data_IF_053032224334
#
_entry.id   IF_053032224334
#
_cell.length_a   1.000
_cell.length_b   1.000
_cell.length_c   1.000
_cell.angle_alpha   90.00
_cell.angle_beta   90.00
_cell.angle_gamma   90.00
#
_symmetry.space_group_name_H-M   'P 1'
#
loop_
_entity.id
_entity.type
_entity.pdbx_description
1 polymer ?
#
# COMPACT_ATOMS: atom_id res chain seq x y z
N UNK A 1 -45.72 -18.52 52.82
CA UNK A 1 -44.45 -17.91 53.25
C UNK A 1 -43.85 -18.32 51.61
N UNK A 2 -43.70 -17.17 50.86
CA UNK A 2 -43.30 -16.26 50.93
C UNK A 2 -42.03 -15.34 51.39
N UNK A 3 -41.05 -15.25 50.55
CA UNK A 3 -40.10 -13.63 50.67
C UNK A 3 -39.30 -14.47 49.49
N UNK A 4 -39.18 -13.46 48.32
CA UNK A 4 -39.39 -11.78 48.60
C UNK A 4 -37.57 -11.79 49.21
N UNK A 5 -36.13 -10.77 48.81
CA UNK A 5 -36.35 -10.01 47.76
C UNK A 5 -34.74 -9.81 47.61
N UNK A 6 -34.90 -8.75 46.10
CA UNK A 6 -33.72 -7.96 45.66
C UNK A 6 -32.27 -7.68 46.27
N UNK A 7 -31.42 -7.93 45.29
CA UNK A 7 -30.29 -6.97 45.17
C UNK A 7 -29.39 -7.11 44.20
N UNK A 8 -29.46 -6.15 43.21
CA UNK A 8 -28.78 -5.38 42.19
C UNK A 8 -27.43 -6.01 41.90
N UNK A 9 -27.34 -5.74 40.38
CA UNK A 9 -27.59 -4.86 39.66
C UNK A 9 -26.07 -4.51 39.78
N UNK A 10 -24.63 -3.89 38.85
CA UNK A 10 -23.45 -3.28 38.94
C UNK A 10 -22.81 -4.62 38.52
N UNK A 11 -21.58 -4.64 37.67
CA UNK A 11 -21.23 -3.26 36.52
C UNK A 11 -21.23 -4.64 35.03
N UNK A 12 -22.26 -4.52 34.06
CA UNK A 12 -21.38 -4.31 32.77
C UNK A 12 -20.39 -3.53 32.64
N UNK A 13 -19.62 -3.26 32.56
CA UNK A 13 -19.03 -1.44 32.18
C UNK A 13 -17.09 -2.42 31.36
N UNK A 14 -16.97 -1.84 30.35
CA UNK A 14 -15.64 -1.70 29.93
C UNK A 14 -15.14 -3.03 29.30
N UNK A 15 -15.69 -3.44 28.18
CA UNK A 15 -14.28 -3.79 27.40
C UNK A 15 -14.58 -3.87 26.19
N UNK A 16 -15.40 -2.72 25.66
CA UNK A 16 -15.04 -2.20 24.30
C UNK A 16 -13.25 -1.36 23.84
N UNK A 17 -12.53 -2.73 24.39
CA UNK A 17 -11.54 -2.05 23.77
C UNK A 17 -11.76 -1.92 22.27
N UNK A 18 -11.62 -0.59 21.75
CA UNK A 18 -11.18 -0.13 20.74
C UNK A 18 -10.26 -1.35 19.96
N UNK A 19 -11.21 -1.87 18.98
CA UNK A 19 -10.03 -2.12 17.84
C UNK A 19 -9.57 -0.89 16.90
N UNK A 20 -8.30 -0.71 17.54
CA UNK A 20 -7.19 0.29 17.07
C UNK A 20 -7.38 -0.83 15.55
N UNK A 21 -7.64 -0.11 14.89
CA UNK A 21 -7.30 -1.25 12.89
C UNK A 21 -5.92 -1.36 13.23
N UNK A 22 -5.86 -2.82 13.02
CA UNK A 22 -4.66 -3.11 12.78
C UNK A 22 -4.69 -2.76 11.01
N UNK A 23 -4.48 -1.72 10.69
CA UNK A 23 -3.51 -1.70 9.31
C UNK A 23 -2.76 -1.99 9.50
N UNK A 24 -2.54 -2.99 8.06
CA UNK A 24 -1.63 -4.08 7.75
C UNK A 24 0.10 -2.95 8.11
N UNK A 25 1.02 -2.95 9.10
CA UNK A 25 1.84 -2.31 8.90
C UNK A 25 2.46 -2.55 7.79
N UNK A 26 3.14 -1.46 7.70
CA UNK A 26 3.82 -1.15 6.00
C UNK A 26 4.61 -1.63 6.41
N UNK A 27 5.57 -2.51 5.45
CA UNK A 27 6.89 -3.65 5.39
C UNK A 27 8.07 -2.63 5.26
N UNK A 28 7.63 -1.04 5.12
CA UNK A 28 8.84 0.06 5.26
C UNK A 28 9.26 0.81 6.39
N UNK A 29 7.68 0.21 7.22
CA UNK A 29 8.08 0.87 8.91
C UNK A 29 9.10 0.27 10.26
N UNK A 30 9.48 1.21 10.55
CA UNK A 30 9.19 2.44 10.47
C UNK A 30 10.22 3.74 9.21
N UNK A 31 9.11 4.40 8.88
CA UNK A 31 9.50 5.52 7.61
C UNK A 31 11.32 5.97 7.18
N UNK A 32 11.62 6.01 8.58
CA UNK A 32 12.87 6.60 8.25
C UNK A 32 14.22 5.41 8.53
N UNK A 33 14.10 4.18 8.75
CA UNK A 33 14.83 2.81 8.56
C UNK A 33 15.05 2.64 7.41
N UNK A 34 16.70 2.55 7.73
CA UNK A 34 17.41 1.97 6.32
C UNK A 34 17.56 0.37 7.00
N UNK A 35 17.28 -0.69 5.88
CA UNK A 35 17.51 -1.84 5.90
C UNK A 35 18.74 -2.34 5.12
N UNK A 36 19.32 -2.68 5.88
CA UNK A 36 20.46 -4.21 5.42
C UNK A 36 19.87 -5.50 5.20
N UNK A 37 20.04 -5.41 3.99
CA UNK A 37 19.52 -7.20 3.73
C UNK A 37 20.51 -7.86 3.53
N UNK A 38 20.46 -9.06 3.68
CA UNK A 38 21.31 -10.50 3.75
C UNK A 38 21.88 -10.39 2.26
N UNK A 39 23.05 -10.62 2.07
CA UNK A 39 23.46 -10.47 0.57
C UNK A 39 23.12 -11.93 -0.45
N UNK A 40 23.03 -13.08 0.21
CA UNK A 40 23.09 -14.16 -0.29
C UNK A 40 21.02 -14.40 -0.44
N UNK A 41 20.84 -14.36 -2.02
CA UNK A 41 19.27 -14.09 -2.30
C UNK A 41 19.41 -15.77 -3.15
N UNK A 42 18.86 -16.85 -2.39
CA UNK A 42 18.33 -17.93 -2.96
C UNK A 42 17.60 -17.93 -3.87
N UNK A 43 17.92 -18.41 -5.14
CA UNK A 43 16.90 -18.73 -6.58
C UNK A 43 16.75 -19.58 -6.95
N UNK A 44 15.67 -20.14 -6.30
CA UNK A 44 14.81 -21.84 -6.37
C UNK A 44 13.94 -21.74 -7.63
N UNK A 45 13.71 -22.89 -8.14
CA UNK A 45 12.78 -22.99 -8.85
C UNK A 45 11.62 -23.50 -8.47
N UNK A 46 10.09 -23.09 -8.62
CA UNK A 46 9.51 -23.16 -8.20
C UNK A 46 8.97 -24.95 -7.79
N UNK A 47 9.05 -25.62 -9.21
CA UNK A 47 8.80 -26.92 -8.95
C UNK A 47 10.13 -27.60 -8.32
N UNK A 48 10.89 -27.37 -7.81
CA UNK A 48 12.03 -27.80 -6.78
C UNK A 48 11.35 -27.81 -5.18
N UNK A 49 10.62 -26.30 -5.46
CA UNK A 49 10.24 -26.19 -3.51
C UNK A 49 8.71 -27.05 -3.52
N UNK A 50 8.13 -27.87 -4.36
CA UNK A 50 7.20 -29.12 -4.60
C UNK A 50 8.15 -29.92 -3.96
N UNK A 51 9.20 -30.17 -4.96
CA UNK A 51 9.63 -31.69 -4.50
C UNK A 51 10.93 -31.88 -3.54
N UNK A 52 10.94 -30.89 -2.82
CA UNK A 52 12.42 -31.05 -2.04
C UNK A 52 12.12 -29.91 -0.58
N UNK A 53 11.49 -31.30 0.35
CA UNK A 53 10.92 -30.27 1.60
C UNK A 53 11.89 -30.17 2.48
N UNK A 54 13.31 -29.80 2.15
CA UNK A 54 14.35 -29.00 2.84
C UNK A 54 14.60 -27.94 2.32
N UNK A 55 14.30 -27.74 1.29
CA UNK A 55 13.95 -25.96 0.51
C UNK A 55 13.05 -25.20 1.19
N UNK A 56 11.67 -26.27 1.23
CA UNK A 56 10.67 -25.31 1.57
C UNK A 56 10.84 -25.19 3.39
N UNK A 57 11.57 -26.32 4.29
CA UNK A 57 11.69 -25.95 5.63
C UNK A 57 12.67 -24.76 5.49
N UNK A 58 13.59 -24.66 4.57
CA UNK A 58 14.55 -23.52 4.98
C UNK A 58 13.95 -22.18 4.72
N UNK A 59 12.92 -22.24 3.55
CA UNK A 59 11.92 -21.09 3.55
C UNK A 59 11.34 -20.74 4.81
N UNK A 60 10.48 -21.91 5.39
CA UNK A 60 9.54 -21.61 6.54
C UNK A 60 10.16 -21.19 7.60
N UNK A 61 11.36 -21.41 7.87
CA UNK A 61 12.03 -21.12 9.11
C UNK A 61 12.48 -20.01 9.00
N UNK A 62 12.90 -19.49 7.51
CA UNK A 62 12.89 -17.56 7.64
C UNK A 62 11.66 -17.04 8.24
N UNK A 63 10.75 -17.19 7.79
CA UNK A 63 8.94 -16.26 7.99
C UNK A 63 9.04 -16.82 9.86
N UNK A 64 9.73 -18.22 10.07
CA UNK A 64 9.44 -18.29 11.47
C UNK A 64 10.33 -17.78 12.63
N UNK A 65 11.45 -17.56 12.01
CA UNK A 65 12.88 -16.75 13.40
C UNK A 65 12.08 -15.43 13.96
N UNK A 66 10.92 -14.86 13.28
CA UNK A 66 10.46 -13.97 14.44
C UNK A 66 11.58 -13.35 15.85
N UNK A 67 12.42 -13.18 15.63
CA UNK A 67 13.62 -12.31 16.59
C UNK A 67 14.47 -13.09 17.20
N UNK A 68 14.11 -14.42 17.18
CA UNK A 68 15.10 -15.51 18.13
C UNK A 68 16.61 -15.79 17.35
N UNK A 69 17.92 -15.18 17.67
CA UNK A 69 19.17 -15.08 17.24
C UNK A 69 19.72 -16.77 16.70
N UNK A 70 19.04 -17.61 17.46
CA UNK A 70 19.90 -18.83 17.40
C UNK A 70 18.78 -19.37 15.95
N UNK A 71 17.75 -19.62 15.87
CA UNK A 71 16.61 -19.95 14.66
C UNK A 71 16.95 -19.05 13.46
N UNK A 72 17.44 -17.75 13.78
CA UNK A 72 17.70 -16.88 12.70
C UNK A 72 18.85 -17.23 12.09
N UNK A 73 20.10 -17.27 12.57
CA UNK A 73 21.69 -18.11 12.54
C UNK A 73 21.22 -18.75 11.79
N UNK A 74 20.42 -19.99 12.07
CA UNK A 74 19.83 -21.54 11.25
C UNK A 74 18.84 -21.13 10.19
N UNK A 75 18.34 -20.14 10.40
CA UNK A 75 17.46 -19.92 8.86
C UNK A 75 18.32 -19.49 7.81
N UNK A 76 19.14 -18.15 8.12
CA UNK A 76 20.13 -17.42 7.15
C UNK A 76 21.42 -18.98 6.63
N UNK A 77 21.70 -19.76 7.74
CA UNK A 77 22.99 -20.88 7.03
C UNK A 77 21.65 -21.65 6.08
N UNK A 78 20.32 -22.19 6.54
CA UNK A 78 19.77 -22.55 5.49
C UNK A 78 19.70 -22.08 3.96
N UNK A 79 19.30 -20.81 3.88
CA UNK A 79 19.33 -19.80 3.24
C UNK A 79 20.60 -20.10 1.93
N UNK A 80 21.75 -19.43 2.56
CA UNK A 80 22.84 -19.83 2.37
C UNK A 80 23.13 -21.37 1.86
N UNK A 81 22.98 -22.34 2.28
CA UNK A 81 22.94 -23.54 1.97
C UNK A 81 21.69 -23.91 0.39
N UNK A 82 20.71 -23.36 0.49
CA UNK A 82 19.41 -23.30 -0.76
C UNK A 82 20.11 -22.71 -1.58
N UNK A 83 21.19 -21.77 -1.31
CA UNK A 83 21.71 -20.82 -2.75
C UNK A 83 22.81 -21.47 -3.17
N UNK A 84 23.92 -22.52 -2.24
CA UNK A 84 24.26 -23.20 -3.02
C UNK A 84 23.54 -24.45 -3.51
N UNK A 85 23.26 -24.46 -3.33
CA UNK A 85 22.14 -25.91 -4.01
C UNK A 85 21.51 -25.33 -5.15
N UNK A 86 20.36 -24.37 -5.21
CA UNK A 86 19.60 -24.16 -6.32
C UNK A 86 20.68 -23.24 -7.35
N UNK A 87 21.78 -22.58 -7.05
CA UNK A 87 22.51 -21.81 -7.85
C UNK A 87 23.31 -22.56 -8.85
N UNK A 88 23.30 -24.15 -9.28
CA UNK A 88 23.58 -24.64 -10.21
C UNK A 88 22.55 -25.24 -11.41
N UNK A 89 21.55 -25.12 -10.80
CA UNK A 89 20.40 -25.36 -11.62
C UNK A 89 19.96 -23.91 -12.47
N UNK A 90 19.48 -23.05 -11.11
CA UNK A 90 19.35 -21.21 -11.78
C UNK A 90 20.69 -21.06 -13.06
N UNK A 91 21.98 -21.48 -12.40
CA UNK A 91 22.86 -20.66 -13.35
C UNK A 91 22.64 -21.13 -14.69
N UNK A 92 22.23 -22.98 -15.32
CA UNK A 92 22.17 -23.43 -16.08
C UNK A 92 21.12 -23.20 -16.93
N UNK A 93 19.72 -22.75 -16.04
CA UNK A 93 18.24 -21.84 -16.75
C UNK A 93 17.99 -21.04 -16.71
N UNK A 94 18.69 -19.92 -16.62
CA UNK A 94 18.77 -18.43 -16.17
C UNK A 94 19.96 -18.25 -17.04
N UNK A 95 21.38 -18.76 -17.29
CA UNK A 95 22.06 -18.16 -17.97
C UNK A 95 23.31 -17.33 -17.10
N UNK A 96 22.59 -16.70 -16.05
CA UNK A 96 23.69 -15.83 -15.19
C UNK A 96 22.71 -15.43 -13.75
N UNK A 97 23.78 -15.78 -12.65
CA UNK A 97 23.22 -15.25 -11.50
C UNK A 97 22.51 -13.78 -11.39
N UNK A 98 21.31 -14.53 -11.04
CA UNK A 98 20.25 -13.49 -10.78
C UNK A 98 20.17 -12.82 -10.06
N UNK A 99 20.87 -13.08 -8.57
CA UNK A 99 21.67 -12.28 -7.56
C UNK A 99 22.46 -11.04 -7.98
N UNK A 100 22.96 -11.54 -8.45
CA UNK A 100 24.66 -10.77 -8.81
C UNK A 100 23.95 -9.28 -9.62
N UNK A 101 23.03 -9.66 -10.62
CA UNK A 101 22.57 -8.85 -11.30
C UNK A 101 21.27 -7.80 -10.32
N UNK A 102 20.34 -8.62 -9.51
CA UNK A 102 19.55 -7.32 -8.93
C UNK A 102 19.98 -6.78 -8.04
N UNK A 103 21.29 -7.14 -7.38
CA UNK A 103 22.16 -6.60 -6.50
C UNK A 103 22.75 -5.28 -7.57
N UNK A 104 23.03 -5.57 -8.73
CA UNK A 104 23.66 -4.49 -9.49
C UNK A 104 22.88 -3.58 -10.05
N UNK A 105 21.67 -3.82 -10.45
CA UNK A 105 20.75 -3.15 -11.00
C UNK A 105 19.83 -2.38 -9.53
N UNK A 106 19.91 -2.34 -8.41
CA UNK A 106 19.41 -1.95 -7.60
C UNK A 106 20.90 -0.51 -7.30
N UNK A 107 21.61 -1.00 -7.15
CA UNK A 107 23.15 0.06 -6.77
C UNK A 107 22.96 1.47 -7.87
N UNK A 108 22.65 0.34 -9.67
CA UNK A 108 22.86 1.48 -10.76
C UNK A 108 21.68 2.53 -10.63
N UNK A 109 20.55 1.59 -10.20
CA UNK A 109 18.97 2.64 -9.86
C UNK A 109 19.54 3.82 -8.83
N UNK A 110 20.25 3.47 -7.57
CA UNK A 110 20.64 4.30 -6.69
C UNK A 110 21.38 5.30 -7.34
N UNK A 111 22.33 5.18 -8.02
CA UNK A 111 23.19 5.90 -8.39
C UNK A 111 23.18 6.74 -9.55
N UNK A 112 22.11 6.60 -10.81
CA UNK A 112 20.92 7.20 -11.18
C UNK A 112 20.26 8.01 -10.99
N UNK A 113 19.83 8.12 -9.83
CA UNK A 113 19.00 8.70 -8.99
C UNK A 113 19.69 10.04 -8.19
N UNK A 114 21.19 9.89 -7.85
CA UNK A 114 21.77 10.64 -7.38
C UNK A 114 22.14 10.51 -5.76
N UNK A 115 21.44 9.21 -4.99
CA UNK A 115 20.97 8.83 -3.76
C UNK A 115 22.41 8.15 -2.89
N UNK A 116 23.25 8.61 -2.21
CA UNK A 116 24.17 8.35 -1.39
C UNK A 116 23.56 7.42 -0.67
N UNK A 117 22.52 7.24 -0.16
CA UNK A 117 21.87 6.52 1.23
C UNK A 117 20.58 5.50 0.78
N UNK A 118 20.72 4.91 0.31
CA UNK A 118 19.35 4.52 -0.04
C UNK A 118 18.84 3.42 1.27
N UNK A 119 17.50 3.64 0.93
CA UNK A 119 16.87 2.61 2.51
C UNK A 119 17.38 0.95 2.22
N UNK A 120 17.15 0.65 1.19
CA UNK A 120 17.83 -0.82 1.33
C UNK A 120 19.29 -0.71 0.65
N UNK A 121 20.02 -1.44 1.42
CA UNK A 121 21.52 -1.60 1.44
C UNK A 121 21.68 -3.29 1.67
N UNK A 122 22.80 -3.70 0.44
CA UNK A 122 23.11 -5.02 0.75
C UNK A 122 24.76 -4.81 1.74
N UNK A 123 24.45 -6.00 2.94
CA UNK A 123 25.61 -5.74 4.05
C UNK A 123 26.54 -6.81 3.33
N UNK A 124 27.51 -5.74 2.40
CA UNK A 124 28.88 -7.18 1.78
C UNK A 124 29.90 -6.94 2.87
N UNK A 125 30.03 -6.27 3.93
CA UNK A 125 30.75 -6.16 5.53
C UNK A 125 32.42 -7.28 4.42
N UNK A 126 32.97 -5.87 3.57
CA UNK A 126 34.27 -5.83 3.12
C UNK A 126 34.20 -7.55 2.44
N UNK A 127 33.69 -8.28 1.93
CA UNK A 127 33.47 -9.31 1.11
C UNK A 127 33.62 -9.32 -0.46
N UNK A 128 34.14 -9.21 -1.18
CA UNK A 128 34.47 -9.27 -2.57
C UNK A 128 32.83 -10.06 -3.34
N UNK A 129 32.45 -9.72 -4.37
CA UNK A 129 30.95 -10.11 -4.99
C UNK A 129 31.62 -12.18 -5.43
N UNK A 130 33.04 -12.04 -5.83
CA UNK A 130 33.55 -13.00 -6.03
C UNK A 130 33.45 -14.84 -4.20
N UNK A 131 33.26 -13.72 -3.43
CA UNK A 131 33.48 -14.39 -2.23
C UNK A 131 31.73 -14.37 -1.33
N UNK A 132 31.14 -13.96 -2.14
CA UNK A 132 29.54 -14.85 -1.64
C UNK A 132 28.72 -15.62 -2.53
N UNK A 133 30.02 -16.45 -3.22
CA UNK A 133 29.64 -17.63 -3.60
C UNK A 133 29.39 -18.77 -2.99
N UNK A 134 30.33 -18.58 -1.60
CA UNK A 134 30.85 -20.21 -0.44
C UNK A 134 29.87 -19.73 0.59
N UNK A 135 29.69 -20.96 1.03
CA UNK A 135 29.04 -20.81 2.41
C UNK A 135 29.44 -19.90 3.79
N UNK A 136 28.84 -18.97 4.22
CA UNK A 136 29.29 -17.98 5.01
C UNK A 136 29.99 -19.23 6.21
N UNK A 137 31.12 -18.61 7.11
CA UNK A 137 31.16 -19.72 8.24
C UNK A 137 30.14 -18.92 9.83
N UNK A 138 29.80 -19.77 10.62
CA UNK A 138 28.89 -19.49 11.43
C UNK A 138 29.27 -18.25 12.19
N UNK A 139 30.72 -18.07 12.51
CA UNK A 139 30.99 -17.40 13.69
C UNK A 139 31.03 -15.94 12.81
N UNK A 140 31.12 -15.69 11.71
CA UNK A 140 31.23 -14.17 10.93
C UNK A 140 29.38 -14.18 10.87
N UNK A 141 28.47 -15.25 10.46
CA UNK A 141 27.12 -15.14 10.60
C UNK A 141 26.64 -14.65 11.92
N UNK A 142 27.07 -14.92 12.66
CA UNK A 142 26.45 -14.54 14.36
C UNK A 142 26.98 -13.26 14.65
N UNK A 143 27.86 -12.40 13.91
CA UNK A 143 28.77 -11.00 14.02
C UNK A 143 27.63 -10.43 13.20
N UNK A 144 27.31 -10.79 11.93
CA UNK A 144 26.33 -9.88 11.42
C UNK A 144 24.73 -9.86 11.70
N UNK A 145 24.20 -10.84 12.22
CA UNK A 145 22.93 -10.80 12.54
C UNK A 145 22.24 -9.75 12.88
N UNK A 146 22.74 -9.53 13.89
CA UNK A 146 22.57 -7.85 14.63
C UNK A 146 22.41 -6.52 13.95
N UNK A 147 22.98 -7.13 12.50
CA UNK A 147 22.50 -5.79 11.91
C UNK A 147 22.30 -6.20 10.60
N UNK A 148 21.37 -7.17 10.37
CA UNK A 148 20.66 -7.09 9.07
C UNK A 148 19.31 -7.40 9.58
N UNK A 149 18.15 -6.88 8.80
CA UNK A 149 17.08 -6.47 9.30
C UNK A 149 16.40 -7.31 8.17
N UNK A 150 16.72 -7.72 6.40
CA UNK A 150 16.30 -8.35 5.49
C UNK A 150 17.04 -9.70 5.03
N UNK A 151 16.04 -10.59 4.53
CA UNK A 151 16.55 -11.27 4.15
C UNK A 151 15.68 -11.97 2.49
N UNK A 152 16.54 -12.25 1.39
CA UNK A 152 15.36 -12.32 0.47
C UNK A 152 15.89 -13.78 -0.23
N UNK A 153 14.89 -14.20 -1.03
CA UNK A 153 14.47 -15.40 -2.04
C UNK A 153 13.92 -14.98 -3.49
N UNK A 154 14.62 -15.90 -4.22
CA UNK A 154 13.49 -15.67 -5.50
C UNK A 154 13.00 -17.03 -5.69
N UNK A 155 11.77 -16.99 -6.13
CA UNK A 155 11.37 -18.32 -6.53
C UNK A 155 10.82 -17.90 -8.19
N UNK A 156 11.20 -18.93 -9.12
CA UNK A 156 10.84 -18.91 -10.54
C UNK A 156 10.52 -19.79 -11.11
N UNK A 157 9.67 -19.49 -12.64
CA UNK A 157 9.32 -20.59 -13.30
C UNK A 157 9.16 -20.41 -14.35
N UNK A 158 9.75 -21.48 -15.63
CA UNK A 158 10.11 -21.09 -16.81
C UNK A 158 9.04 -21.33 -17.71
N UNK A 159 8.56 -20.16 -18.17
CA UNK A 159 6.90 -20.20 -19.45
C UNK A 159 7.35 -20.49 -20.86
N UNK A 160 6.71 -20.85 -21.44
CA UNK A 160 6.70 -20.82 -23.19
C UNK A 160 7.76 -20.10 -23.46
N UNK A 161 8.40 -20.13 -24.34
CA UNK A 161 9.36 -19.16 -24.90
C UNK A 161 10.67 -18.89 -24.23
N UNK A 162 10.95 -17.27 -24.30
CA UNK A 162 12.31 -17.17 -23.48
C UNK A 162 11.42 -16.45 -22.14
N UNK A 163 10.27 -16.51 -21.57
CA UNK A 163 9.89 -15.46 -20.71
C UNK A 163 9.91 -16.43 -19.53
N UNK A 164 10.01 -15.79 -18.14
CA UNK A 164 10.06 -16.44 -16.79
C UNK A 164 9.25 -15.65 -16.18
N UNK A 165 8.42 -16.26 -15.34
CA UNK A 165 7.74 -15.71 -14.18
C UNK A 165 8.46 -15.96 -13.01
N UNK A 166 8.91 -14.87 -11.94
CA UNK A 166 9.56 -14.88 -10.87
C UNK A 166 8.90 -14.19 -9.66
N UNK A 167 9.60 -14.48 -8.84
CA UNK A 167 9.10 -13.62 -7.42
C UNK A 167 9.75 -13.48 -6.53
N UNK A 168 10.42 -12.20 -6.27
CA UNK A 168 11.13 -11.93 -5.33
C UNK A 168 10.82 -11.68 -4.08
N UNK A 169 10.90 -12.45 -2.87
CA UNK A 169 10.11 -12.37 -1.51
C UNK A 169 11.28 -11.85 -0.36
N UNK A 170 10.83 -10.02 -0.12
CA UNK A 170 12.27 -10.13 0.93
C UNK A 170 11.23 -10.43 2.68
N UNK A 171 11.51 -10.46 3.44
CA UNK A 171 11.52 -11.17 4.78
C UNK A 171 12.10 -10.34 5.84
N UNK A 172 11.22 -9.87 7.00
CA UNK A 172 11.83 -8.94 8.09
C UNK A 172 12.24 -10.25 8.71
N UNK A 173 13.03 -10.39 9.35
CA UNK A 173 13.98 -11.70 9.94
C UNK A 173 13.66 -11.16 11.51
N UNK A 174 13.23 -9.74 12.12
CA UNK A 174 12.34 -10.24 13.62
C UNK A 174 11.02 -10.61 13.47
N UNK A 175 9.84 -10.19 12.43
CA UNK A 175 8.71 -10.04 12.66
C UNK A 175 8.44 -11.33 11.37
N UNK A 176 9.10 -11.51 10.83
CA UNK A 176 8.40 -13.29 9.78
C UNK A 176 7.30 -12.03 8.86
N UNK A 177 6.88 -11.09 9.26
CA UNK A 177 6.65 -10.18 7.67
C UNK A 177 7.64 -10.37 6.66
N UNK A 178 6.77 -10.47 5.14
CA UNK A 178 7.24 -10.45 4.10
C UNK A 178 6.80 -9.22 3.07
N UNK A 179 7.13 -9.07 1.96
CA UNK A 179 6.85 -8.30 0.83
C UNK A 179 7.48 -8.84 -0.29
N UNK A 180 6.89 -9.51 -1.24
CA UNK A 180 6.88 -9.77 -2.49
C UNK A 180 7.09 -8.94 -3.88
N UNK A 181 7.88 -8.97 -4.58
CA UNK A 181 7.51 -8.65 -6.32
C UNK A 181 7.60 -9.58 -7.09
N UNK A 182 6.14 -9.44 -8.04
CA UNK A 182 6.67 -10.64 -8.96
C UNK A 182 6.85 -9.93 -10.79
N UNK A 183 7.25 -10.59 -11.49
CA UNK A 183 7.68 -10.01 -12.55
C UNK A 183 7.35 -11.51 -14.18
N UNK A 184 7.00 -11.09 -14.77
CA UNK A 184 7.09 -11.84 -16.27
C UNK A 184 7.13 -11.40 -17.17
N UNK A 185 8.76 -11.75 -17.56
CA UNK A 185 9.37 -10.75 -18.64
C UNK A 185 10.24 -12.19 -19.31
N UNK A 186 11.19 -11.42 -20.62
CA UNK A 186 12.13 -12.05 -20.76
C UNK A 186 13.57 -12.22 -19.34
N UNK A 187 14.15 -13.65 -19.38
CA UNK A 187 15.01 -13.65 -18.87
C UNK A 187 16.33 -12.70 -18.71
N UNK A 188 16.46 -11.88 -19.73
CA UNK A 188 17.57 -10.89 -20.06
C UNK A 188 17.24 -9.39 -19.17
N UNK A 189 16.19 -9.40 -18.95
CA UNK A 189 15.44 -7.88 -17.70
C UNK A 189 14.76 -8.50 -16.63
N UNK A 190 14.68 -9.70 -16.04
CA UNK A 190 14.43 -10.03 -14.98
C UNK A 190 14.75 -9.39 -13.77
N UNK A 191 16.14 -9.20 -13.61
CA UNK A 191 16.83 -8.43 -13.13
C UNK A 191 16.60 -7.13 -12.71
N UNK A 192 16.01 -6.29 -14.03
CA UNK A 192 15.74 -4.48 -13.86
C UNK A 192 14.63 -4.92 -13.47
N UNK A 193 13.85 -5.94 -14.15
CA UNK A 193 12.23 -5.21 -13.89
C UNK A 193 11.73 -5.93 -11.82
N UNK A 194 12.16 -6.58 -11.60
CA UNK A 194 12.39 -6.91 -10.38
C UNK A 194 13.11 -5.36 -9.14
N UNK A 195 14.47 -5.54 -9.68
CA UNK A 195 14.84 -3.84 -8.95
C UNK A 195 14.06 -3.11 -9.22
N UNK A 196 13.64 -2.44 -10.58
CA UNK A 196 12.90 -1.48 -10.55
C UNK A 196 11.65 -1.31 -9.35
N UNK A 197 10.82 -2.31 -9.45
CA UNK A 197 9.64 -2.54 -8.27
C UNK A 197 10.18 -2.52 -6.99
N UNK A 198 11.25 -2.77 -6.84
CA UNK A 198 11.62 -2.98 -5.04
C UNK A 198 12.24 -1.49 -5.00
N UNK A 199 13.12 -1.07 -6.01
CA UNK A 199 13.26 0.34 -5.20
C UNK A 199 12.61 1.40 -5.60
N UNK A 200 11.56 0.81 -6.37
CA UNK A 200 10.08 2.10 -6.32
C UNK A 200 9.40 2.13 -5.39
N UNK A 201 9.13 0.65 -4.76
CA UNK A 201 8.90 0.58 -3.32
C UNK A 201 8.96 1.00 -2.15
N UNK A 202 10.69 0.82 -2.33
CA UNK A 202 11.20 1.48 -1.04
C UNK A 202 11.50 3.03 -1.16
N UNK A 203 12.29 3.65 -2.23
CA UNK A 203 12.19 5.48 -2.45
C UNK A 203 10.83 5.93 -2.85
N UNK A 204 10.38 5.14 -3.18
CA UNK A 204 9.04 5.65 -4.02
C UNK A 204 7.86 6.67 -2.12
N UNK A 205 7.40 7.89 -3.50
CA UNK A 205 6.58 8.32 -2.39
C UNK A 205 5.42 7.24 -1.78
N UNK A 206 5.50 7.54 -0.67
CA UNK A 206 4.10 6.69 0.15
C UNK A 206 2.92 7.60 -0.05
N UNK A 207 2.23 7.32 -0.48
CA UNK A 207 0.59 7.48 -0.83
C UNK A 207 0.09 6.75 0.76
N UNK A 208 -0.07 7.84 1.72
CA UNK A 208 -1.01 7.21 2.88
C UNK A 208 -2.46 6.94 2.29
N UNK A 209 -3.18 5.98 2.93
CA UNK A 209 -4.34 5.69 2.61
C UNK A 209 -5.26 6.87 2.79
N UNK A 210 -5.78 7.25 1.42
CA UNK A 210 -6.64 8.53 1.48
C UNK A 210 -7.63 8.59 2.91
N UNK A 211 -7.41 9.10 3.99
CA UNK A 211 -8.01 9.83 5.13
C UNK A 211 -9.09 10.84 4.24
N UNK A 212 -10.50 10.19 4.51
CA UNK A 212 -11.47 11.02 4.56
C UNK A 212 -11.27 12.17 5.27
N UNK A 213 -10.94 13.68 4.87
CA UNK A 213 -11.23 14.95 5.92
C UNK A 213 -12.52 14.50 6.86
N UNK A 214 -12.10 15.24 8.69
CA UNK A 214 -13.22 14.91 9.28
C UNK A 214 -14.97 16.11 8.76
N UNK A 215 -13.91 16.99 8.13
CA UNK A 215 -15.10 18.09 7.72
C UNK A 215 -15.37 17.90 6.29
N UNK A 216 -15.16 16.10 5.91
CA UNK A 216 -15.76 16.54 4.24
C UNK A 216 -16.90 16.07 4.28
N UNK A 217 -18.23 16.57 4.19
CA UNK A 217 -19.87 16.47 4.74
C UNK A 217 -20.24 15.30 3.67
N UNK A 218 -21.25 14.58 3.91
CA UNK A 218 -21.91 13.35 3.34
C UNK A 218 -22.47 13.61 1.67
N UNK A 219 -22.27 12.88 0.69
CA UNK A 219 -22.44 12.93 -0.59
C UNK A 219 -23.19 12.25 -0.60
N UNK A 220 -24.60 12.74 -1.63
CA UNK A 220 -25.70 12.00 -1.80
C UNK A 220 -25.99 12.67 -3.70
N UNK A 221 -25.80 11.21 -4.13
CA UNK A 221 -26.49 11.14 -5.72
C UNK A 221 -27.88 11.98 -5.83
N UNK A 222 -27.41 12.62 -7.31
CA UNK A 222 -28.60 12.64 -7.52
C UNK A 222 -29.98 11.75 -7.48
N UNK A 223 -30.93 12.48 -7.72
CA UNK A 223 -32.17 11.46 -7.55
C UNK A 223 -31.90 10.75 -8.52
N UNK A 224 -33.08 9.34 -8.58
CA UNK A 224 -32.86 7.97 -9.19
C UNK A 224 -33.30 8.06 -10.20
N UNK A 225 -34.34 9.03 -10.69
CA UNK A 225 -35.12 9.75 -12.17
C UNK A 225 -34.43 10.83 -12.82
N UNK A 226 -33.17 11.13 -12.35
CA UNK A 226 -31.99 12.41 -13.00
C UNK A 226 -30.93 11.86 -13.42
N UNK A 227 -30.74 10.54 -12.95
CA UNK A 227 -28.82 10.26 -12.50
C UNK A 227 -28.21 10.09 -14.33
N UNK A 228 -29.22 10.33 -15.24
CA UNK A 228 -28.51 10.19 -16.60
C UNK A 228 -29.14 11.20 -17.25
N UNK A 229 -29.76 12.14 -16.91
CA UNK A 229 -30.25 13.76 -17.23
C UNK A 229 -29.96 14.49 -16.84
N UNK A 230 -29.72 15.74 -17.93
CA UNK A 230 -29.51 16.88 -17.22
C UNK A 230 -30.67 17.52 -17.11
N UNK A 231 -30.61 18.52 -16.02
CA UNK A 231 -31.77 18.84 -15.08
C UNK A 231 -31.70 20.47 -15.03
N UNK A 232 -32.29 20.89 -14.94
CA UNK A 232 -32.22 22.61 -14.52
C UNK A 232 -31.64 22.87 -13.02
N UNK A 233 -30.96 24.09 -12.90
CA UNK A 233 -30.16 24.27 -11.23
C UNK A 233 -31.08 24.22 -10.53
N UNK A 234 -32.57 24.66 -10.76
CA UNK A 234 -33.94 25.12 -9.83
C UNK A 234 -34.30 23.09 -9.11
N UNK A 235 -34.32 22.65 -10.15
CA UNK A 235 -34.72 21.03 -9.76
C UNK A 235 -33.67 20.35 -8.70
N UNK A 236 -32.03 20.81 -9.57
CA UNK A 236 -31.08 20.33 -8.79
C UNK A 236 -31.15 21.31 -6.76
N UNK A 237 -31.37 22.24 -6.83
CA UNK A 237 -30.97 22.98 -5.73
C UNK A 237 -32.57 22.42 -4.85
N UNK A 238 -33.90 22.31 -5.24
CA UNK A 238 -34.99 21.70 -4.42
C UNK A 238 -34.90 20.46 -4.19
N UNK A 239 -34.25 19.92 -5.05
CA UNK A 239 -33.90 17.87 -4.40
C UNK A 239 -32.79 18.02 -3.66
N UNK A 240 -31.73 18.61 -3.24
CA UNK A 240 -30.56 18.68 -2.57
C UNK A 240 -31.49 19.01 -1.09
N UNK A 241 -32.21 20.33 -1.36
CA UNK A 241 -32.79 20.46 0.21
C UNK A 241 -33.82 19.71 0.82
N UNK A 242 -34.47 18.74 -0.28
CA UNK A 242 -35.24 17.81 0.61
C UNK A 242 -34.23 16.86 1.15
N UNK A 243 -33.09 17.00 0.67
CA UNK A 243 -32.41 16.05 1.55
C UNK A 243 -31.43 16.24 2.46
N UNK A 244 -32.12 17.39 3.13
CA UNK A 244 -31.29 18.22 3.82
C UNK A 244 -29.53 18.69 3.85
N UNK A 245 -29.80 18.48 2.14
CA UNK A 245 -27.91 19.13 1.72
C UNK A 245 -28.04 19.98 0.79
N UNK A 246 -27.02 20.83 0.27
CA UNK A 246 -26.99 22.15 -0.62
C UNK A 246 -26.22 21.41 -1.90
N UNK A 247 -26.39 22.25 -2.60
CA UNK A 247 -25.38 21.85 -4.37
C UNK A 247 -24.00 22.23 -3.48
N UNK A 248 -23.01 21.81 -3.97
CA UNK A 248 -21.43 21.70 -3.75
C UNK A 248 -20.63 23.28 -3.87
N UNK A 249 -20.01 23.23 -3.14
CA UNK A 249 -19.11 24.53 -4.20
C UNK A 249 -18.01 23.64 -5.06
N UNK A 250 -17.51 24.87 -6.06
CA UNK A 250 -16.41 23.86 -6.87
C UNK A 250 -15.28 23.33 -6.03
N UNK A 251 -14.94 23.69 -5.06
CA UNK A 251 -13.64 23.56 -4.40
C UNK A 251 -14.13 21.64 -3.81
N UNK A 252 -15.05 22.10 -3.41
CA UNK A 252 -15.71 20.75 -2.77
C UNK A 252 -15.52 19.59 -3.94
N UNK A 253 -16.71 20.12 -4.73
CA UNK A 253 -16.51 19.13 -6.35
C UNK A 253 -15.36 18.53 -6.47
N UNK A 254 -14.79 19.35 -6.87
CA UNK A 254 -12.99 19.23 -7.15
C UNK A 254 -12.04 18.54 -6.28
N UNK A 255 -11.88 18.57 -4.80
CA UNK A 255 -11.84 17.64 -3.71
C UNK A 255 -12.53 16.31 -3.88
N UNK A 256 -13.42 16.43 -3.86
CA UNK A 256 -14.49 14.69 -4.16
C UNK A 256 -13.88 14.13 -5.11
N UNK A 257 -13.63 14.87 -6.41
CA UNK A 257 -13.45 14.19 -7.96
C UNK A 257 -11.92 13.53 -7.28
N UNK A 258 -11.15 14.35 -7.00
CA UNK A 258 -9.60 13.36 -6.81
C UNK A 258 -9.92 12.69 -5.02
N UNK A 259 -10.76 12.86 -4.48
CA UNK A 259 -10.74 11.61 -3.33
C UNK A 259 -11.51 10.14 -3.83
N UNK A 260 -12.03 10.35 -5.15
CA UNK A 260 -12.68 9.35 -5.73
C UNK A 260 -13.59 8.79 -4.78
N UNK A 261 -14.61 7.53 -5.34
CA UNK A 261 -15.68 7.48 -5.55
C UNK A 261 -15.32 6.32 -3.94
N UNK A 262 -14.03 5.93 -4.23
CA UNK A 262 -13.88 5.07 -2.64
C UNK A 262 -12.92 5.49 -1.64
N UNK A 263 -12.66 6.54 -2.37
CA UNK A 263 -12.42 7.45 -1.28
C UNK A 263 -13.01 8.68 -0.44
N UNK A 264 -14.18 7.96 -0.20
CA UNK A 264 -15.71 9.24 0.12
C UNK A 264 -15.58 10.30 -0.53
N UNK A 265 -15.33 10.26 -1.51
CA UNK A 265 -15.29 11.15 -2.81
C UNK A 265 -16.61 11.20 -3.91
N UNK A 266 -16.82 11.55 -5.37
CA UNK A 266 -17.52 11.59 -5.86
C UNK A 266 -17.39 10.69 -7.40
N UNK A 267 -17.66 9.95 -8.18
CA UNK A 267 -17.63 9.74 -9.45
C UNK A 267 -17.97 11.11 -10.91
N UNK A 268 -17.39 12.01 -11.15
CA UNK A 268 -17.45 12.49 -11.78
C UNK A 268 -17.49 11.93 -13.16
N UNK A 269 -18.05 12.33 -14.89
CA UNK A 269 -18.40 11.63 -16.03
C UNK A 269 -17.30 12.96 -16.61
N UNK A 270 -16.68 12.36 -17.46
CA UNK A 270 -15.35 12.54 -18.76
C UNK A 270 -16.80 13.70 -19.33
N UNK A 271 -16.28 14.93 -19.60
CA UNK A 271 -17.32 15.81 -20.05
C UNK A 271 -18.56 16.41 -19.66
N UNK A 272 -18.87 15.84 -18.35
CA UNK A 272 -20.02 16.31 -17.73
C UNK A 272 -20.11 17.72 -17.10
N UNK A 273 -20.92 17.94 -16.95
CA UNK A 273 -21.56 19.58 -17.00
C UNK A 273 -22.24 19.32 -15.22
N UNK A 274 -21.65 19.86 -14.41
CA UNK A 274 -22.50 19.42 -13.08
C UNK A 274 -22.88 20.60 -12.14
N UNK A 275 -24.31 21.10 -11.74
CA UNK A 275 -24.69 21.98 -11.04
C UNK A 275 -23.68 22.22 -9.98
N UNK A 276 -23.08 23.43 -9.59
CA UNK A 276 -22.32 24.10 -8.40
C UNK A 276 -23.00 25.09 -7.48
N UNK A 277 -22.44 25.54 -6.50
CA UNK A 277 -23.16 27.20 -6.12
C UNK A 277 -22.91 27.99 -7.14
N UNK A 278 -21.61 28.13 -7.56
CA UNK A 278 -21.49 29.21 -7.92
C UNK A 278 -21.90 29.20 -9.54
N UNK A 279 -22.64 28.33 -9.77
CA UNK A 279 -22.93 27.96 -11.71
C UNK A 279 -22.54 26.30 -12.03
N UNK A 280 -21.53 26.21 -13.40
CA UNK A 280 -21.72 24.80 -13.73
C UNK A 280 -19.94 24.39 -13.49
N UNK A 281 -19.86 23.56 -13.18
CA UNK A 281 -18.55 22.62 -13.15
C UNK A 281 -18.41 21.90 -14.40
N UNK A 282 -17.32 22.33 -15.09
CA UNK A 282 -17.14 21.43 -16.60
C UNK A 282 -15.76 20.60 -16.22
N UNK A 283 -16.19 19.12 -16.23
CA UNK A 283 -15.19 18.24 -15.96
C UNK A 283 -13.98 17.95 -17.52
N UNK A 284 -14.40 18.44 -18.48
CA UNK A 284 -13.34 18.88 -19.60
C UNK A 284 -12.05 19.89 -19.43
N UNK A 285 -12.84 20.89 -18.99
CA UNK A 285 -11.74 22.79 -18.96
C UNK A 285 -10.64 22.09 -17.84
N UNK A 286 -10.79 21.01 -16.75
CA UNK A 286 -9.74 20.28 -15.68
C UNK A 286 -7.88 20.16 -16.61
N UNK A 287 -8.00 20.25 -17.99
CA UNK A 287 -6.81 20.34 -18.54
C UNK A 287 -5.75 21.30 -19.28
N UNK A 288 -6.59 22.77 -19.15
CA UNK A 288 -5.92 23.58 -20.12
C UNK A 288 -5.67 25.15 -19.03
N UNK A 289 -6.07 24.75 -17.94
CA UNK A 289 -5.62 25.44 -16.80
C UNK A 289 -6.45 26.73 -16.77
N UNK A 290 -8.00 26.76 -17.33
CA UNK A 290 -8.65 27.73 -16.84
C UNK A 290 -9.81 27.09 -15.60
N UNK A 291 -10.05 28.10 -15.72
CA UNK A 291 -11.70 27.80 -14.02
C UNK A 291 -12.51 26.97 -15.10
N UNK A 292 -12.73 25.99 -14.07
CA UNK A 292 -13.86 24.74 -14.04
C UNK A 292 -14.78 25.15 -13.89
N UNK A 293 -14.82 26.44 -13.50
CA UNK A 293 -16.43 26.88 -12.72
C UNK A 293 -16.73 27.78 -14.26
N UNK A 294 -17.92 27.71 -15.01
CA UNK A 294 -18.72 28.57 -15.90
C UNK A 294 -20.24 28.88 -15.16
N UNK A 295 -20.30 30.25 -15.32
CA UNK A 295 -21.16 31.02 -14.94
C UNK A 295 -22.39 30.45 -15.52
N UNK A 296 -23.70 29.72 -14.68
CA UNK A 296 -24.65 29.72 -15.36
C UNK A 296 -26.07 30.44 -15.76
N UNK A 297 -25.83 31.11 -16.61
CA UNK A 297 -27.14 32.53 -17.38
C UNK A 297 -28.47 31.94 -16.97
N UNK A 298 -28.52 30.92 -17.30
CA UNK A 298 -30.23 30.48 -17.46
C UNK A 298 -30.46 29.17 -16.56
N UNK A 299 -31.11 29.48 -15.76
CA UNK A 299 -31.07 28.46 -14.41
C UNK A 299 -32.08 27.89 -14.68
N UNK A 300 -33.52 27.83 -15.38
CA UNK A 300 -34.31 27.02 -15.49
C UNK A 300 -34.02 25.71 -16.50
N UNK A 301 -32.93 26.28 -17.25
CA UNK A 301 -32.86 25.49 -18.84
C UNK A 301 -31.70 24.11 -18.02
N UNK A 302 -32.72 22.84 -18.18
CA UNK A 302 -32.35 21.41 -18.12
C UNK A 302 -30.19 21.14 -19.04
N UNK A 303 -29.20 21.83 -18.14
CA UNK A 303 -27.93 22.29 -18.57
C UNK A 303 -26.86 21.25 -17.73
N UNK A 304 -27.56 20.49 -16.52
CA UNK A 304 -26.55 20.20 -15.37
C UNK A 304 -26.75 18.93 -14.77
N UNK A 305 -25.68 18.05 -14.05
CA UNK A 305 -25.71 16.89 -13.66
C UNK A 305 -25.72 18.03 -12.07
N UNK A 306 -26.27 16.86 -11.21
CA UNK A 306 -25.93 17.57 -9.93
C UNK A 306 -25.17 16.35 -8.88
N UNK A 307 -24.89 16.44 -7.44
CA UNK A 307 -24.17 16.15 -6.09
C UNK A 307 -24.88 16.70 -5.32
N UNK A 308 -25.09 16.46 -4.03
CA UNK A 308 -25.67 17.32 -3.41
C UNK A 308 -24.72 16.70 -2.49
N UNK A 309 -24.31 18.05 -0.95
CA UNK A 309 -23.47 17.67 -0.36
C UNK A 309 -23.91 18.10 1.57
N UNK A 310 -23.97 17.45 2.23
CA UNK A 310 -24.43 17.90 3.21
C UNK A 310 -23.73 17.69 4.19
N UNK A 311 -23.40 18.78 4.84
CA UNK A 311 -22.01 18.83 5.61
C UNK A 311 -22.19 18.67 7.08
N UNK A 312 -21.54 18.16 7.77
CA UNK A 312 -21.22 18.09 9.32
C UNK A 312 -21.62 19.48 10.23
N UNK A 313 -22.63 19.09 10.94
CA UNK A 313 -22.85 20.58 11.90
C UNK A 313 -21.26 20.89 12.62
N UNK A 314 -21.43 22.07 12.63
CA UNK A 314 -20.28 22.68 13.62
C UNK A 314 -20.03 22.46 14.97
N UNK A 315 -18.87 21.57 14.70
CA UNK A 315 -18.33 21.14 16.24
C UNK A 315 -18.38 21.84 17.58
N UNK A 316 -18.63 23.04 17.19
CA UNK A 316 -18.33 24.28 18.00
C UNK A 316 -19.94 24.36 18.53
N UNK A 317 -21.20 23.64 18.09
CA UNK A 317 -22.18 23.99 18.51
C UNK A 317 -22.67 22.97 19.59
N UNK A 318 -21.38 21.54 20.01
CA UNK A 318 -22.15 20.56 20.96
C UNK A 318 -21.67 21.01 22.40
N UNK A 319 -20.39 22.46 22.61
CA UNK A 319 -20.21 22.87 23.92
C UNK A 319 -20.88 23.76 23.92
N UNK A 320 -21.80 24.08 23.42
CA UNK A 320 -22.97 25.44 23.68
C UNK A 320 -23.74 24.99 24.31
N UNK A 321 -24.50 23.48 24.29
CA UNK A 321 -25.71 22.78 24.76
C UNK A 321 -25.22 22.61 25.95
N UNK A 322 -24.22 22.36 26.32
CA UNK A 322 -23.99 21.35 27.89
C UNK A 322 -23.43 22.67 28.41
N UNK A 323 -23.69 23.56 28.41
CA UNK A 323 -22.92 24.69 29.36
C UNK A 323 -24.46 25.72 30.04
N UNK A 324 -25.44 25.52 29.21
CA UNK A 324 -26.86 26.12 29.53
C UNK A 324 -27.40 25.22 30.34
N UNK A 325 -27.16 24.15 30.68
CA UNK A 325 -28.28 23.33 31.77
C UNK A 325 -27.46 23.08 32.98
N UNK A 326 -26.34 23.43 33.68
CA UNK A 326 -26.35 24.02 35.27
C UNK A 326 -25.92 25.36 35.25
N UNK A 327 -26.72 26.18 35.02
CA UNK A 327 -27.22 27.35 35.83
C UNK A 327 -28.45 27.49 36.36
#
# INVERSE_FOLDING_TARGET
MRWATLARWWLLWLCCSLTVGAGAQDFRDPAQQRFAVWPNIAVVRASDLAEYAQDRQAIANLHAGKGDPEKLVAALQAVDTLQAHAQQGALNELGRSLNVQLIAELDALARQRGMANPKLHFDFADITPQQLQRPMVLDDLKKRIDRVQLAGYITYTRLDGNLVQATFTLVKLRSGASQSFSATVPVNLLAKTLATQVFDYFEGARFSAHRRPASAGEWIAAAPGHMDRLVSREVAVRYCATQGAVLPTAAELEMAEAAGFYGGGVALREGGMYHVQSGLYDTALAQDGDSRVRPNFIASVPNGLYYCVRHAAPVQAAKAVRGKAQQ
#
